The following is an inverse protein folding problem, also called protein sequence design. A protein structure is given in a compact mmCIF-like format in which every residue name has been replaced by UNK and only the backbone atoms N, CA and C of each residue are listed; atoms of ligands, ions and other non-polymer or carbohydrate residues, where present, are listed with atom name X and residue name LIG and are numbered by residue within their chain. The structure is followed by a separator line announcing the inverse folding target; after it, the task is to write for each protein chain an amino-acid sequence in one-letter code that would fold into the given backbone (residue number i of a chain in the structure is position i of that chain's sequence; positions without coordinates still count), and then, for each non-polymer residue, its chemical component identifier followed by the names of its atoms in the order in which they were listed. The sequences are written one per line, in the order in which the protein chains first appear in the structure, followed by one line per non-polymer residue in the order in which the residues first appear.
data_IF_570391746755
#
_entry.id   IF_570391746755
#
_cell.length_a   1.000
_cell.length_b   1.000
_cell.length_c   1.000
_cell.angle_alpha   90.00
_cell.angle_beta   90.00
_cell.angle_gamma   90.00
#
_symmetry.space_group_name_H-M   'P 1'
#
loop_
_entity.id
_entity.type
_entity.pdbx_description
1 polymer ?
#
# COMPACT_ATOMS: atom_id res chain seq x y z
N UNK A 1 43.87 -23.04 41.77
CA UNK A 1 43.23 -21.58 41.33
C UNK A 1 44.13 -21.28 40.08
N UNK A 2 43.58 -21.18 38.79
CA UNK A 2 44.34 -20.71 37.57
C UNK A 2 42.56 -20.06 36.47
N UNK A 3 42.48 -19.30 35.94
CA UNK A 3 41.81 -18.45 35.23
C UNK A 3 42.28 -18.86 34.04
N UNK A 4 41.51 -19.25 32.83
CA UNK A 4 41.96 -18.73 31.43
C UNK A 4 40.57 -19.34 30.60
N UNK A 5 40.25 -17.58 30.00
CA UNK A 5 38.92 -17.63 30.04
C UNK A 5 40.09 -18.16 27.93
N UNK A 6 38.88 -17.89 26.98
CA UNK A 6 39.25 -17.74 25.77
C UNK A 6 39.52 -19.48 25.21
N UNK A 7 38.98 -20.31 24.51
CA UNK A 7 38.99 -21.04 23.62
C UNK A 7 37.44 -21.31 22.37
N UNK A 8 37.08 -20.90 21.55
CA UNK A 8 36.94 -21.16 20.39
C UNK A 8 35.14 -20.72 20.02
N UNK A 9 34.95 -19.40 20.17
CA UNK A 9 34.57 -18.30 18.52
C UNK A 9 35.38 -18.97 17.82
N UNK A 10 34.66 -19.90 16.53
CA UNK A 10 34.99 -19.71 15.27
C UNK A 10 34.60 -20.99 14.39
N UNK A 11 33.50 -19.74 13.62
CA UNK A 11 32.92 -20.56 12.43
C UNK A 11 32.15 -19.93 11.22
N UNK A 12 32.51 -18.16 11.66
CA UNK A 12 31.68 -17.24 10.79
C UNK A 12 32.59 -16.34 10.20
N UNK A 13 33.74 -16.57 9.31
CA UNK A 13 34.81 -15.99 9.32
C UNK A 13 35.03 -15.78 7.63
N UNK A 14 33.50 -15.80 6.79
CA UNK A 14 32.87 -15.45 5.70
C UNK A 14 32.09 -14.97 4.67
N UNK A 15 32.24 -13.69 5.12
CA UNK A 15 31.21 -12.60 4.41
C UNK A 15 32.18 -10.86 5.02
N UNK A 16 32.35 -10.52 3.71
CA UNK A 16 32.99 -9.31 4.28
C UNK A 16 32.38 -8.44 4.75
N UNK A 17 33.06 -7.66 6.34
CA UNK A 17 32.41 -6.76 6.84
C UNK A 17 32.48 -5.50 6.66
N UNK A 18 32.75 -4.90 5.13
CA UNK A 18 32.81 -3.68 4.68
C UNK A 18 31.79 -2.73 4.35
N UNK A 19 30.39 -3.16 5.16
CA UNK A 19 29.69 -2.24 5.11
C UNK A 19 28.69 -1.77 6.49
N UNK A 20 29.34 -2.69 7.84
CA UNK A 20 28.63 -2.26 8.79
C UNK A 20 29.29 -1.12 9.60
N UNK A 21 29.29 0.18 9.30
CA UNK A 21 29.17 1.38 9.79
C UNK A 21 28.07 1.14 11.03
N UNK A 22 28.23 0.02 11.96
CA UNK A 22 27.39 0.64 13.27
C UNK A 22 28.06 1.51 14.18
N UNK A 23 27.78 2.68 13.91
CA UNK A 23 27.97 3.84 14.84
C UNK A 23 27.09 3.68 16.49
N UNK A 24 28.25 2.75 17.68
CA UNK A 24 27.63 2.68 18.68
C UNK A 24 27.14 3.81 19.30
N UNK A 25 26.50 4.44 19.15
CA UNK A 25 25.94 5.43 19.31
C UNK A 25 24.53 5.69 19.78
N UNK A 26 23.76 6.35 20.50
CA UNK A 26 22.25 6.26 20.64
C UNK A 26 22.24 7.14 19.04
N UNK A 27 21.34 6.51 18.27
CA UNK A 27 20.68 7.13 16.95
C UNK A 27 19.53 7.64 17.41
N UNK A 28 20.04 8.98 17.15
CA UNK A 28 18.97 9.97 17.41
C UNK A 28 17.38 9.98 16.88
N UNK A 29 16.33 10.36 16.80
CA UNK A 29 15.54 10.15 15.68
C UNK A 29 15.85 10.12 14.73
N UNK A 30 15.81 9.39 13.89
CA UNK A 30 15.65 8.69 11.99
C UNK A 30 14.86 10.35 11.62
N UNK A 31 15.58 10.70 10.76
CA UNK A 31 15.46 11.72 10.16
C UNK A 31 14.81 11.11 8.78
N UNK A 32 13.68 11.65 8.09
CA UNK A 32 13.23 10.73 6.93
C UNK A 32 13.24 12.35 5.82
N UNK A 33 14.00 11.73 4.68
CA UNK A 33 13.94 12.78 3.61
C UNK A 33 12.99 12.90 2.67
N UNK A 34 12.34 13.93 1.98
CA UNK A 34 10.65 14.09 1.17
C UNK A 34 10.54 12.92 0.48
N UNK A 35 11.22 12.06 0.04
CA UNK A 35 10.94 11.08 -0.59
C UNK A 35 11.02 9.70 -0.36
N UNK A 36 11.40 9.38 1.04
CA UNK A 36 10.94 8.25 1.75
C UNK A 36 10.36 8.28 2.42
N UNK A 37 9.41 9.29 2.49
CA UNK A 37 7.73 8.94 3.15
C UNK A 37 6.78 8.00 2.38
N UNK A 38 5.80 7.42 3.46
CA UNK A 38 4.85 6.92 2.31
C UNK A 38 4.54 7.91 0.99
N UNK A 39 4.11 7.68 -0.29
CA UNK A 39 2.80 8.37 -1.17
C UNK A 39 1.38 8.62 -0.59
N UNK A 40 1.11 9.19 -0.89
CA UNK A 40 -0.21 9.91 -0.45
C UNK A 40 -1.44 8.65 -0.85
N UNK A 41 -1.22 7.77 -1.51
CA UNK A 41 -1.97 6.77 -2.24
C UNK A 41 -1.99 5.72 -0.95
N UNK A 42 -1.08 5.13 -0.77
CA UNK A 42 -0.57 4.15 0.14
C UNK A 42 -0.97 4.85 1.77
N UNK A 43 -1.41 5.82 2.00
CA UNK A 43 -2.14 6.59 3.08
C UNK A 43 -2.98 6.53 3.36
N UNK A 44 -3.84 6.81 2.14
CA UNK A 44 -4.91 6.48 1.94
C UNK A 44 -5.74 5.09 1.84
N UNK A 45 -4.98 4.13 1.28
CA UNK A 45 -5.33 2.87 1.31
C UNK A 45 -4.65 2.68 2.59
N UNK A 46 -4.04 2.53 3.49
CA UNK A 46 -3.91 1.92 4.96
C UNK A 46 -4.97 2.78 5.65
N UNK A 47 -5.32 3.71 5.45
CA UNK A 47 -6.59 4.48 6.63
C UNK A 47 -7.76 3.88 6.10
N UNK A 48 -7.70 3.59 4.82
CA UNK A 48 -9.41 2.59 4.24
C UNK A 48 -9.25 1.08 4.61
N UNK A 49 -7.92 0.52 4.74
CA UNK A 49 -7.91 -0.54 4.78
C UNK A 49 -7.56 -1.56 3.75
N UNK A 50 -7.18 -0.96 2.73
CA UNK A 50 -6.90 -1.66 1.48
C UNK A 50 -5.93 -2.38 0.62
N UNK A 51 -4.88 -1.63 2.17
CA UNK A 51 -3.65 -2.60 1.78
C UNK A 51 -3.83 -3.84 2.00
N UNK A 52 -3.23 -4.81 0.64
CA UNK A 52 -2.51 -6.22 1.22
C UNK A 52 -1.84 -6.67 2.33
N UNK A 53 -1.80 -7.57 3.12
CA UNK A 53 -1.33 -7.86 4.72
C UNK A 53 0.30 -7.41 4.27
N UNK A 54 0.93 -7.67 3.70
CA UNK A 54 2.42 -7.54 3.81
C UNK A 54 2.65 -5.91 3.16
N UNK A 55 1.88 -5.19 2.55
CA UNK A 55 2.03 -3.79 2.39
C UNK A 55 1.56 -3.41 3.54
N UNK A 56 0.63 -3.58 4.62
CA UNK A 56 0.08 -3.02 5.14
C UNK A 56 1.12 -3.25 6.74
N UNK A 57 1.76 -4.13 6.69
CA UNK A 57 3.05 -4.62 8.03
C UNK A 57 3.90 -3.07 7.63
N UNK A 58 4.68 -3.41 6.09
CA UNK A 58 5.74 -2.34 5.94
C UNK A 58 4.98 -0.66 6.24
N UNK A 59 3.50 -0.07 5.83
CA UNK A 59 3.54 0.79 6.62
C UNK A 59 2.97 1.49 7.70
N UNK A 60 2.88 0.13 8.66
CA UNK A 60 2.72 0.21 10.12
C UNK A 60 4.13 0.54 10.72
N UNK A 61 5.03 -0.32 10.02
CA UNK A 61 6.33 -0.04 10.48
C UNK A 61 7.12 1.09 10.10
N UNK A 62 6.86 1.50 8.93
CA UNK A 62 7.31 3.18 8.74
C UNK A 62 6.58 4.09 9.56
N UNK A 63 5.33 3.95 9.99
CA UNK A 63 4.37 4.74 10.91
C UNK A 63 5.03 4.76 12.23
N UNK A 64 5.37 3.72 12.28
CA UNK A 64 6.09 3.60 14.49
C UNK A 64 7.80 4.30 14.03
N UNK A 65 8.04 4.57 12.77
CA UNK A 65 9.61 5.62 12.93
C UNK A 65 9.49 7.06 12.01
N UNK A 66 8.23 6.83 11.47
CA UNK A 66 7.91 8.56 10.65
C UNK A 66 6.85 9.23 11.58
N UNK A 67 7.11 10.01 12.23
CA UNK A 67 5.91 11.31 12.56
C UNK A 67 5.27 11.76 11.70
N UNK A 68 5.41 12.25 10.76
CA UNK A 68 5.19 12.57 9.44
C UNK A 68 4.34 12.06 9.27
N UNK A 69 4.46 10.82 8.51
CA UNK A 69 3.91 10.33 8.07
C UNK A 69 2.36 9.44 8.72
N UNK A 70 2.73 9.51 10.16
CA UNK A 70 1.76 8.96 11.30
C UNK A 70 0.78 10.31 11.27
N UNK A 71 0.75 11.45 11.11
CA UNK A 71 0.46 12.51 11.62
C UNK A 71 -0.62 12.98 10.18
N UNK A 72 -0.24 12.35 9.00
CA UNK A 72 -0.86 12.39 7.85
C UNK A 72 -2.12 11.61 7.95
N UNK A 73 -1.54 10.26 8.34
CA UNK A 73 -2.47 9.01 8.55
C UNK A 73 -4.04 9.55 9.18
N UNK A 74 -3.31 10.41 10.21
CA UNK A 74 -4.10 10.30 11.31
C UNK A 74 -5.55 11.79 11.02
N UNK A 75 -4.66 12.61 10.12
CA UNK A 75 -5.62 13.71 9.78
C UNK A 75 -6.71 12.66 8.23
N UNK A 76 -5.96 11.81 7.36
CA UNK A 76 -7.05 11.13 6.73
C UNK A 76 -8.05 10.83 7.53
N UNK A 77 -7.36 9.89 8.55
CA UNK A 77 -8.69 9.31 9.53
C UNK A 77 -9.63 10.04 10.33
N UNK A 78 -9.33 11.39 10.38
CA UNK A 78 -10.18 12.04 10.69
C UNK A 78 -11.24 12.68 9.80
N UNK A 79 -10.66 13.15 8.57
CA UNK A 79 -11.19 13.51 7.24
C UNK A 79 -12.48 11.98 7.04
N UNK A 80 -12.08 11.26 7.34
CA UNK A 80 -12.99 9.96 7.19
C UNK A 80 -14.14 9.75 8.06
N UNK A 81 -13.49 10.03 9.21
CA UNK A 81 -14.74 9.79 10.36
C UNK A 81 -15.54 11.02 9.94
N UNK A 82 -15.56 12.49 9.55
CA UNK A 82 -15.93 13.41 9.67
C UNK A 82 -17.08 13.10 8.10
N UNK A 83 -17.09 12.45 7.38
CA UNK A 83 -17.63 12.55 6.28
C UNK A 83 -18.27 11.33 6.37
N UNK A 84 -18.47 10.22 6.92
CA UNK A 84 -18.99 9.08 8.00
C UNK A 84 -20.66 9.62 8.89
N UNK A 85 -19.97 10.94 9.52
CA UNK A 85 -21.11 11.31 10.55
C UNK A 85 -22.00 12.69 9.59
N UNK A 86 -21.54 12.68 8.39
CA UNK A 86 -22.00 14.03 7.69
C UNK A 86 -23.36 13.80 7.59
N UNK A 87 -23.86 12.81 7.24
CA UNK A 87 -25.04 12.28 6.84
C UNK A 87 -25.74 11.27 6.81
N UNK A 88 -26.87 10.44 6.99
CA UNK A 88 -26.90 9.49 6.65
C UNK A 88 -27.74 9.29 5.27
N UNK A 89 -26.74 8.68 4.51
CA UNK A 89 -27.68 8.26 2.85
C UNK A 89 -28.77 6.99 2.99
N UNK A 90 -29.79 7.78 2.64
CA UNK A 90 -31.14 6.99 2.74
C UNK A 90 -31.19 6.48 1.56
N UNK A 91 -31.25 4.69 1.60
CA UNK A 91 -31.43 4.00 0.78
C UNK A 91 -32.94 3.94 -0.09
N UNK A 92 -33.24 3.83 -1.11
CA UNK A 92 -34.96 4.04 -1.71
C UNK A 92 -35.56 2.46 -1.27
N UNK A 93 -36.48 2.57 -0.72
CA UNK A 93 -37.25 1.28 -0.59
C UNK A 93 -37.36 0.31 -1.41
N UNK A 94 -37.43 0.82 -3.16
CA UNK A 94 -37.26 -0.03 -4.32
C UNK A 94 -36.51 -0.84 -3.81
N UNK A 95 -34.73 -0.34 -3.83
CA UNK A 95 -33.58 -1.18 -3.82
C UNK A 95 -33.79 -2.27 -2.73
N UNK A 96 -34.17 -1.77 -1.68
CA UNK A 96 -33.99 -2.71 -0.41
C UNK A 96 -34.92 -3.86 -0.52
N UNK A 97 -35.97 -3.53 -1.28
CA UNK A 97 -36.91 -4.45 -1.54
C UNK A 97 -36.13 -5.44 -2.70
N UNK A 98 -35.59 -4.88 -3.63
CA UNK A 98 -34.32 -5.80 -4.52
C UNK A 98 -33.52 -6.69 -4.39
N UNK A 99 -32.78 -6.16 -3.10
CA UNK A 99 -31.33 -6.65 -2.50
C UNK A 99 -32.38 -7.45 -1.36
N UNK A 100 -33.56 -7.58 -0.92
CA UNK A 100 -33.90 -8.53 -0.18
C UNK A 100 -34.60 -9.47 -0.56
N UNK A 101 -34.67 -9.53 -2.40
CA UNK A 101 -35.20 -10.66 -3.10
C UNK A 101 -34.21 -11.32 -3.62
N UNK A 102 -32.42 -10.99 -3.69
CA UNK A 102 -31.67 -11.72 -4.47
C UNK A 102 -31.34 -13.21 -4.18
N UNK A 103 -31.83 -13.75 -3.10
CA UNK A 103 -31.67 -15.43 -2.99
C UNK A 103 -33.15 -16.22 -3.68
N UNK A 104 -33.98 -15.35 -4.16
CA UNK A 104 -35.23 -15.55 -4.79
C UNK A 104 -35.25 -15.43 -6.55
N UNK A 105 -34.31 -14.78 -6.98
CA UNK A 105 -33.38 -13.97 -8.05
C UNK A 105 -32.64 -15.39 -8.73
N UNK A 106 -33.28 -16.59 -8.84
CA UNK A 106 -32.79 -17.47 -10.07
C UNK A 106 -32.05 -17.19 -11.39
N UNK A 107 -32.45 -15.68 -11.52
CA UNK A 107 -31.84 -14.64 -12.91
C UNK A 107 -30.30 -14.12 -12.54
N UNK A 108 -29.50 -15.04 -11.65
CA UNK A 108 -27.89 -14.56 -12.02
C UNK A 108 -27.33 -15.56 -12.87
N UNK A 109 -27.48 -15.29 -14.22
CA UNK A 109 -27.26 -15.87 -15.00
C UNK A 109 -25.66 -15.08 -15.60
N UNK A 110 -25.04 -15.40 -14.94
CA UNK A 110 -23.47 -14.39 -15.46
C UNK A 110 -23.42 -15.44 -17.20
N UNK A 111 -24.03 -15.49 -17.74
CA UNK A 111 -24.05 -15.99 -19.23
C UNK A 111 -24.42 -14.52 -19.90
N UNK A 112 -23.71 -13.73 -19.88
CA UNK A 112 -24.08 -12.56 -21.29
C UNK A 112 -23.13 -11.26 -20.56
N UNK A 113 -21.59 -11.31 -20.15
CA UNK A 113 -20.86 -10.77 -20.43
C UNK A 113 -19.95 -11.26 -21.70
N UNK A 114 -20.47 -11.23 -22.43
CA UNK A 114 -20.18 -11.76 -24.05
C UNK A 114 -18.60 -11.09 -23.76
N UNK A 115 -17.63 -11.53 -24.26
CA UNK A 115 -16.79 -11.29 -24.26
C UNK A 115 -16.49 -11.22 -25.75
N UNK A 116 -17.05 -9.89 -26.02
CA UNK A 116 -17.15 -9.11 -27.24
C UNK A 116 -15.79 -8.39 -26.92
N UNK A 117 -14.53 -9.06 -27.21
CA UNK A 117 -12.90 -8.45 -27.32
C UNK A 117 -13.06 -7.14 -27.83
N UNK A 118 -12.79 -6.51 -27.11
CA UNK A 118 -12.13 -5.21 -27.39
C UNK A 118 -10.68 -5.78 -28.08
N UNK A 119 -11.07 -6.52 -29.42
CA UNK A 119 -10.40 -6.08 -30.72
C UNK A 119 -9.91 -4.33 -31.20
N UNK A 120 -9.52 -3.78 -30.48
CA UNK A 120 -9.08 -2.50 -31.01
C UNK A 120 -8.37 -2.98 -32.59
N UNK A 121 -9.25 -3.35 -33.34
CA UNK A 121 -9.09 -3.55 -34.77
C UNK A 121 -7.86 -2.27 -35.61
N UNK A 122 -7.83 -0.92 -34.85
CA UNK A 122 -7.12 -0.69 -35.30
C UNK A 122 -6.09 -0.03 -34.56
N UNK A 123 -5.95 -0.29 -33.94
CA UNK A 123 -4.21 -0.22 -33.42
C UNK A 123 -2.90 -0.95 -34.53
N UNK A 124 -3.43 -1.75 -35.19
CA UNK A 124 -2.51 -2.11 -36.25
C UNK A 124 -2.33 -1.22 -37.90
N UNK A 125 -3.41 -0.25 -38.03
CA UNK A 125 -3.22 0.88 -38.70
C UNK A 125 -2.52 2.19 -38.58
N UNK A 126 -2.31 2.19 -37.13
CA UNK A 126 -2.42 3.61 -36.80
C UNK A 126 -0.69 3.98 -37.23
N UNK A 127 -0.02 4.99 -38.50
CA UNK A 127 1.07 5.46 -38.78
C UNK A 127 1.95 5.87 -37.56
N UNK A 128 3.24 5.69 -37.54
CA UNK A 128 3.79 5.99 -36.46
C UNK A 128 4.12 7.42 -36.08
N UNK A 129 3.57 7.57 -35.25
CA UNK A 129 3.87 9.37 -35.22
C UNK A 129 5.34 9.90 -34.84
N UNK A 130 5.49 10.98 -35.57
CA UNK A 130 6.79 11.39 -36.47
C UNK A 130 7.68 12.51 -34.27
N UNK A 131 8.92 11.09 -34.35
CA UNK A 131 8.96 12.05 -32.87
C UNK A 131 9.61 13.29 -33.38
N UNK A 132 9.21 14.07 -32.47
CA UNK A 132 9.69 15.44 -32.95
C UNK A 132 11.12 15.87 -31.82
N UNK A 133 12.36 15.87 -33.01
CA UNK A 133 13.07 16.29 -32.73
C UNK A 133 13.42 17.46 -31.85
N UNK A 134 13.55 17.75 -30.46
CA UNK A 134 14.19 18.44 -29.32
C UNK A 134 15.40 19.01 -30.68
N UNK A 135 15.58 20.66 -30.80
CA UNK A 135 16.66 20.94 -30.84
C UNK A 135 17.45 21.43 -29.93
#
# INVERSE_FOLDING_TARGET
MVDRGQLFRRAFSWLPAQFASQTDGPVGPRRFGSTEHLAIEAIAAFVDGELQMGAHLRAAHHLSQCPDCAAEVDAQGQARSALRDSCPIIAPTSLLGALANIPNDTSTQFADIQASGIEDRDFADRPPRERRRRR
#
